data_IF_261883731335
#
_entry.id   IF_261883731335
#
_cell.length_a   1.000
_cell.length_b   1.000
_cell.length_c   1.000
_cell.angle_alpha   90.00
_cell.angle_beta   90.00
_cell.angle_gamma   90.00
#
_symmetry.space_group_name_H-M   'P 1'
#
loop_
_entity.id
_entity.type
_entity.pdbx_description
1 polymer ?
#
# COMPACT_ATOMS: atom_id res chain seq x y z
N UNK A 1 7.63 16.16 36.56
CA UNK A 1 7.39 14.95 36.61
C UNK A 1 6.36 14.54 35.45
N UNK A 2 6.37 13.35 34.54
CA UNK A 2 5.18 13.40 33.77
C UNK A 2 4.14 12.33 34.20
N UNK A 3 3.04 12.67 34.80
CA UNK A 3 2.49 12.02 35.29
C UNK A 3 0.70 11.19 35.21
N UNK A 4 0.89 11.73 33.97
CA UNK A 4 -0.59 11.07 33.21
C UNK A 4 -0.27 10.10 31.79
N UNK A 5 0.93 10.31 31.37
CA UNK A 5 1.02 9.53 29.75
C UNK A 5 0.25 8.30 30.19
N UNK A 6 -0.40 7.76 29.42
CA UNK A 6 -1.34 6.47 28.83
C UNK A 6 -1.62 6.02 27.39
N UNK A 7 -1.54 5.18 27.23
CA UNK A 7 -1.21 4.23 26.17
C UNK A 7 -2.48 3.00 26.45
N UNK A 8 -3.52 3.27 25.74
CA UNK A 8 -4.60 2.58 25.77
C UNK A 8 -5.47 2.93 27.20
N UNK A 9 -5.26 3.71 27.56
CA UNK A 9 -5.67 4.03 28.97
C UNK A 9 -5.19 2.94 30.20
N UNK A 10 -3.58 2.41 30.00
CA UNK A 10 -2.77 2.27 30.68
C UNK A 10 -1.82 3.38 31.08
N UNK A 11 -1.60 3.18 31.91
CA UNK A 11 -0.29 4.25 32.70
C UNK A 11 1.17 3.75 31.56
N UNK A 12 2.16 4.80 31.40
CA UNK A 12 3.44 4.61 30.63
C UNK A 12 4.35 4.67 31.87
N UNK A 13 4.59 3.59 32.31
CA UNK A 13 5.82 3.38 33.48
C UNK A 13 7.35 3.77 33.27
N UNK A 14 8.09 4.63 33.97
CA UNK A 14 9.45 4.74 34.00
C UNK A 14 10.68 3.63 33.38
N UNK A 15 9.94 2.23 33.47
CA UNK A 15 10.92 1.34 33.86
C UNK A 15 10.56 1.32 32.09
N UNK A 16 8.97 1.01 31.51
CA UNK A 16 9.32 1.01 30.02
C UNK A 16 9.39 2.15 29.20
N UNK A 17 9.68 3.67 29.52
CA UNK A 17 10.84 4.38 28.77
C UNK A 17 12.03 4.26 28.75
N UNK A 18 12.16 3.54 30.08
CA UNK A 18 13.83 3.41 29.74
C UNK A 18 14.18 2.22 29.01
N UNK A 19 13.13 0.63 28.68
CA UNK A 19 13.27 -0.13 27.79
C UNK A 19 12.73 0.23 26.61
N UNK A 20 12.05 1.10 26.27
CA UNK A 20 11.74 1.86 24.70
C UNK A 20 13.07 2.56 24.20
N UNK A 21 14.04 3.90 24.90
CA UNK A 21 14.74 4.33 24.97
C UNK A 21 15.95 3.74 24.82
N UNK A 22 16.70 2.35 25.32
CA UNK A 22 17.51 1.25 25.19
C UNK A 22 17.27 0.83 24.08
N UNK A 23 15.96 0.41 23.45
CA UNK A 23 15.88 0.02 22.07
C UNK A 23 16.00 0.56 20.99
N UNK A 24 15.74 1.87 21.06
CA UNK A 24 16.20 2.79 20.07
C UNK A 24 17.22 3.10 20.02
N UNK A 25 18.12 3.35 21.21
CA UNK A 25 19.43 3.70 21.30
C UNK A 25 20.22 2.43 20.45
N UNK A 26 20.06 0.90 20.80
CA UNK A 26 20.43 -0.08 20.24
C UNK A 26 20.30 -0.25 18.70
N UNK A 27 19.38 0.23 18.04
CA UNK A 27 19.46 0.79 17.01
C UNK A 27 18.67 -0.33 16.66
N UNK A 28 17.80 -0.06 15.40
CA UNK A 28 16.76 -0.88 14.58
C UNK A 28 17.38 -1.46 12.97
N UNK A 29 17.15 -2.76 12.77
CA UNK A 29 17.33 -3.35 11.51
C UNK A 29 16.68 -2.93 10.58
N UNK A 30 16.40 -1.96 9.97
CA UNK A 30 16.02 -1.14 8.96
C UNK A 30 15.43 -1.86 7.74
N UNK A 31 16.12 -2.95 7.44
CA UNK A 31 16.35 -3.90 6.47
C UNK A 31 14.66 -5.03 7.04
N UNK A 32 14.74 -5.60 8.39
CA UNK A 32 13.87 -5.99 8.92
C UNK A 32 12.61 -5.33 9.09
N UNK A 33 12.80 -4.13 9.28
CA UNK A 33 11.14 -2.64 9.53
C UNK A 33 10.89 -2.86 8.03
N UNK A 34 11.63 -2.85 6.85
CA UNK A 34 10.93 -2.82 5.74
C UNK A 34 10.36 -4.18 5.09
N UNK A 35 10.53 -5.25 5.80
CA UNK A 35 10.07 -6.54 5.24
C UNK A 35 9.13 -6.81 5.92
N UNK A 36 8.38 -5.68 6.77
CA UNK A 36 6.72 -5.68 6.70
C UNK A 36 6.14 -5.17 5.40
N UNK A 37 5.99 -6.30 4.62
CA UNK A 37 4.43 -5.75 3.19
C UNK A 37 3.19 -4.80 4.40
N UNK A 38 3.13 -3.87 5.19
CA UNK A 38 2.52 -2.84 5.58
C UNK A 38 2.15 -2.19 4.40
N UNK A 39 0.61 -2.36 3.64
CA UNK A 39 -0.09 -2.02 2.57
C UNK A 39 -0.72 -3.06 1.66
N UNK A 40 -2.01 -2.64 0.63
CA UNK A 40 -2.55 -3.33 -0.40
C UNK A 40 -1.10 -4.01 -1.21
N UNK A 41 -1.21 -5.14 -1.30
CA UNK A 41 0.16 -6.00 -1.90
C UNK A 41 0.28 -5.67 -3.16
N UNK A 42 1.18 -5.01 -3.70
CA UNK A 42 1.82 -4.94 -5.08
C UNK A 42 1.53 -5.51 -6.31
N UNK A 43 0.85 -5.56 -7.42
CA UNK A 43 0.48 -5.76 -8.42
C UNK A 43 2.08 -6.80 -8.89
N UNK A 44 3.09 -6.83 -8.24
CA UNK A 44 4.32 -7.25 -8.71
C UNK A 44 5.57 -6.97 -7.96
N UNK A 45 6.62 -7.25 -8.30
CA UNK A 45 7.80 -7.67 -7.51
C UNK A 45 8.72 -6.45 -7.40
N UNK A 46 7.90 -5.18 -8.65
CA UNK A 46 8.61 -3.98 -8.75
C UNK A 46 7.39 -2.87 -8.50
N UNK A 47 7.14 -1.63 -8.62
CA UNK A 47 6.13 -0.80 -8.76
C UNK A 47 6.06 -0.69 -10.33
N UNK A 48 4.19 -0.63 -10.05
CA UNK A 48 3.69 -0.26 -11.02
C UNK A 48 4.30 1.33 -11.92
N UNK A 49 4.38 1.35 -13.09
CA UNK A 49 4.23 2.71 -14.02
C UNK A 49 3.12 2.86 -14.71
N UNK A 50 3.12 3.85 -14.53
CA UNK A 50 1.41 4.29 -15.46
C UNK A 50 2.12 5.21 -16.45
N UNK A 51 1.32 4.48 -17.88
CA UNK A 51 1.50 4.41 -19.00
C UNK A 51 0.18 5.91 -19.75
N UNK A 52 0.64 6.86 -20.12
CA UNK A 52 -0.65 7.55 -20.78
C UNK A 52 -0.63 7.50 -22.06
N UNK A 53 -1.87 7.21 -22.18
CA UNK A 53 -2.63 6.57 -23.72
C UNK A 53 -3.33 7.29 -24.36
N UNK A 54 -3.50 8.04 -25.37
CA UNK A 54 -4.43 8.89 -26.12
C UNK A 54 -5.42 8.11 -26.66
N UNK A 55 -6.56 7.83 -26.66
CA UNK A 55 -7.87 6.88 -26.80
C UNK A 55 -8.56 8.03 -27.40
N UNK A 56 -9.51 8.27 -28.72
CA UNK A 56 -10.59 8.47 -28.93
C UNK A 56 -11.99 8.62 -28.24
N UNK A 57 -12.87 9.14 -27.97
CA UNK A 57 -14.38 8.77 -27.46
C UNK A 57 -14.80 7.60 -27.65
N UNK A 58 -14.70 7.13 -28.92
CA UNK A 58 -15.12 5.68 -29.66
C UNK A 58 -14.52 4.91 -28.30
N UNK A 59 -13.04 4.63 -28.35
CA UNK A 59 -12.49 3.42 -28.21
C UNK A 59 -12.81 3.73 -26.32
N UNK A 60 -12.57 4.90 -25.54
CA UNK A 60 -13.18 4.63 -24.15
C UNK A 60 -14.44 4.10 -24.21
N UNK A 61 -15.53 4.19 -25.23
CA UNK A 61 -16.78 3.81 -24.84
C UNK A 61 -16.88 2.69 -25.08
N UNK A 62 -16.21 2.01 -26.45
CA UNK A 62 -15.79 0.37 -26.56
C UNK A 62 -15.39 -0.04 -25.02
N UNK A 63 -14.43 0.25 -24.45
CA UNK A 63 -13.87 -0.29 -23.29
C UNK A 63 -14.88 -0.50 -22.02
N UNK A 64 -15.33 0.63 -21.91
CA UNK A 64 -16.65 1.07 -21.26
C UNK A 64 -17.69 -0.11 -21.22
N UNK A 65 -18.33 -0.56 -22.79
CA UNK A 65 -19.31 -0.85 -23.07
C UNK A 65 -18.72 -2.76 -22.58
N UNK A 66 -17.54 -2.79 -22.68
CA UNK A 66 -16.96 -4.23 -22.52
C UNK A 66 -17.09 -4.93 -21.19
N UNK A 67 -16.40 -3.41 -20.25
CA UNK A 67 -16.10 -3.72 -18.72
C UNK A 67 -17.75 -3.93 -18.41
N UNK A 68 -18.65 -2.90 -18.63
CA UNK A 68 -19.67 -3.26 -18.30
C UNK A 68 -20.61 -4.60 -18.40
N UNK A 69 -20.30 -4.83 -19.90
CA UNK A 69 -20.62 -6.30 -20.13
C UNK A 69 -19.83 -7.59 -19.61
N UNK A 70 -18.89 -7.69 -19.00
CA UNK A 70 -18.02 -8.54 -17.79
C UNK A 70 -18.18 -7.97 -16.75
N UNK A 71 -18.84 -6.90 -16.42
CA UNK A 71 -18.90 -6.86 -14.62
C UNK A 71 -17.35 -6.53 -14.78
N UNK A 72 -16.82 -5.89 -14.84
CA UNK A 72 -15.15 -5.63 -14.48
C UNK A 72 -14.88 -4.35 -14.90
N UNK A 73 -13.45 -4.31 -14.12
CA UNK A 73 -13.02 -2.82 -13.84
C UNK A 73 -13.02 -2.03 -14.82
N UNK A 74 -12.66 -0.84 -15.95
CA UNK A 74 -12.28 -0.59 -16.92
C UNK A 74 -10.52 -0.56 -16.97
N UNK A 75 -10.03 -0.86 -15.75
CA UNK A 75 -8.44 -0.96 -15.66
C UNK A 75 -8.39 -2.53 -15.95
N UNK A 76 -9.45 -3.33 -15.54
CA UNK A 76 -9.05 -4.35 -15.47
C UNK A 76 -9.11 -5.35 -17.33
N UNK A 77 -10.22 -4.40 -17.85
CA UNK A 77 -10.03 -5.25 -19.77
C UNK A 77 -9.00 -4.65 -20.21
N UNK A 78 -8.90 -2.90 -20.04
CA UNK A 78 -7.54 -2.41 -20.64
C UNK A 78 -6.20 -3.98 -20.29
N UNK A 79 -5.94 -4.07 -18.86
CA UNK A 79 -5.08 -5.05 -18.82
C UNK A 79 -5.16 -6.40 -19.54
N UNK A 80 -6.37 -7.16 -19.11
CA UNK A 80 -6.29 -8.60 -20.10
C UNK A 80 -5.96 -7.89 -21.59
N UNK A 81 -6.55 -7.21 -22.30
CA UNK A 81 -6.04 -6.75 -23.59
C UNK A 81 -4.24 -6.50 -24.08
N UNK A 82 -3.41 -6.24 -23.02
CA UNK A 82 -2.63 -6.17 -22.98
C UNK A 82 -1.38 -7.31 -22.98
N UNK A 83 -1.93 -8.73 -22.11
CA UNK A 83 -1.73 -9.88 -22.01
C UNK A 83 -1.59 -11.49 -23.01
N UNK A 84 -3.05 -10.53 -24.06
CA UNK A 84 -3.48 -10.98 -24.96
C UNK A 84 -2.90 -10.97 -26.41
N UNK A 85 -2.05 -11.98 -26.30
CA UNK A 85 -1.51 -12.14 -28.11
C UNK A 85 -2.53 -13.59 -28.63
#
# INVERSE_FOLDING_TARGET
MIQDETINGVPVTEAQITEWATEAESGFDVEVLKKRSRGRPGRGAEPSQVIALRLTAEEIRSIDARAEREGKSRSEVIREALVSD
#
